data_IF_382309513538
#
_entry.id   IF_382309513538
#
_cell.length_a   1.000
_cell.length_b   1.000
_cell.length_c   1.000
_cell.angle_alpha   90.00
_cell.angle_beta   90.00
_cell.angle_gamma   90.00
#
_symmetry.space_group_name_H-M   'P 1'
#
loop_
_entity.id
_entity.type
_entity.pdbx_description
1 polymer ?
#
# COMPACT_ATOMS: atom_id res chain seq x y z
N UNK A 1 7.43 14.74 -4.54
CA UNK A 1 5.55 14.62 -4.95
C UNK A 1 5.49 14.00 -3.62
N UNK A 2 4.15 13.97 -3.57
CA UNK A 2 3.85 12.87 -2.22
C UNK A 2 3.54 11.49 -2.65
N UNK A 3 4.40 10.89 -1.70
CA UNK A 3 3.75 9.70 -1.41
C UNK A 3 3.06 9.41 -0.11
N UNK A 4 2.89 7.84 -0.20
CA UNK A 4 1.67 7.62 0.86
C UNK A 4 2.31 6.22 1.71
N UNK A 5 2.76 6.10 2.77
CA UNK A 5 2.99 5.47 3.66
C UNK A 5 2.06 4.95 4.63
N UNK A 6 2.36 3.54 5.12
CA UNK A 6 1.22 2.81 5.67
C UNK A 6 2.96 1.57 6.44
N UNK A 7 2.54 2.16 8.26
CA UNK A 7 3.08 1.30 8.67
C UNK A 7 2.48 -0.23 10.08
N UNK A 8 2.44 -1.12 9.51
CA UNK A 8 1.73 -2.20 9.96
C UNK A 8 2.81 -3.05 10.53
N UNK A 9 2.01 -3.58 11.58
CA UNK A 9 3.19 -4.72 12.71
C UNK A 9 4.24 -5.49 11.75
N UNK A 10 4.18 -5.57 10.86
CA UNK A 10 4.23 -6.44 10.20
C UNK A 10 5.80 -5.96 9.17
N UNK A 11 5.40 -5.08 8.77
CA UNK A 11 5.91 -4.38 7.82
C UNK A 11 5.36 -2.66 7.34
N UNK A 12 6.19 -2.23 6.32
CA UNK A 12 5.72 -0.63 5.90
C UNK A 12 5.05 -1.20 4.15
N UNK A 13 3.71 -0.24 4.44
CA UNK A 13 2.86 -0.30 2.97
C UNK A 13 3.20 1.29 2.21
N UNK A 14 3.84 1.14 1.40
CA UNK A 14 4.62 2.45 0.56
C UNK A 14 3.39 2.31 -0.79
N UNK A 15 2.88 3.22 -1.25
CA UNK A 15 2.32 4.02 -2.15
C UNK A 15 2.77 5.02 -2.59
N UNK A 16 3.71 4.93 -3.94
CA UNK A 16 4.66 6.41 -4.36
C UNK A 16 4.35 5.96 -6.18
N UNK A 17 3.71 7.76 -6.30
CA UNK A 17 4.07 7.99 -7.88
C UNK A 17 5.01 7.81 -8.45
N UNK A 18 4.45 6.36 -9.65
CA UNK A 18 5.50 5.72 -10.65
C UNK A 18 5.38 6.48 -11.98
N UNK A 19 5.79 5.45 -12.71
CA UNK A 19 5.99 6.05 -14.16
C UNK A 19 5.27 6.24 -15.12
N UNK A 20 3.56 5.86 -14.80
CA UNK A 20 2.51 6.02 -15.47
C UNK A 20 1.31 6.04 -14.38
N UNK A 21 1.43 6.28 -13.14
CA UNK A 21 0.43 6.22 -12.15
C UNK A 21 1.19 6.10 -10.38
N UNK A 22 0.37 4.91 -10.10
CA UNK A 22 1.01 5.23 -8.94
C UNK A 22 1.43 3.36 -8.09
N UNK A 23 2.74 3.25 -7.46
CA UNK A 23 3.03 1.70 -6.93
C UNK A 23 2.54 1.66 -5.77
N UNK A 24 2.02 0.35 -5.88
CA UNK A 24 1.93 -0.29 -3.92
C UNK A 24 3.68 -1.07 -4.16
N UNK A 25 3.86 -1.12 -3.03
CA UNK A 25 5.09 -1.65 -2.80
C UNK A 25 5.11 -2.13 -1.24
N UNK A 26 5.81 -3.18 -0.74
CA UNK A 26 5.42 -3.63 0.66
C UNK A 26 7.13 -3.77 0.79
N UNK A 27 7.90 -3.38 1.54
CA UNK A 27 9.49 -3.40 1.90
C UNK A 27 10.20 -3.47 0.47
N UNK A 28 10.45 -4.26 0.11
CA UNK A 28 11.34 -4.05 -1.23
C UNK A 28 10.38 -4.65 -2.73
N UNK A 29 9.23 -5.15 -2.47
CA UNK A 29 8.62 -5.88 -3.48
C UNK A 29 7.49 -5.22 -4.23
N UNK A 30 7.32 -4.70 -5.10
CA UNK A 30 5.81 -4.04 -5.75
C UNK A 30 4.96 -5.28 -5.49
N UNK A 31 4.13 -4.41 -5.06
CA UNK A 31 2.87 -5.46 -5.24
C UNK A 31 1.91 -5.28 -6.31
N UNK A 32 1.71 -4.28 -6.67
CA UNK A 32 1.24 -3.68 -8.07
C UNK A 32 1.28 -1.83 -8.16
N UNK A 33 0.86 -2.04 -9.71
CA UNK A 33 0.77 -0.34 -10.27
C UNK A 33 -0.79 -0.23 -10.44
N UNK A 34 -1.05 1.04 -9.84
CA UNK A 34 -2.52 1.46 -9.83
C UNK A 34 -2.63 2.58 -10.73
N UNK A 35 -4.13 3.35 -10.94
CA UNK A 35 -4.29 4.49 -11.59
C UNK A 35 -4.18 5.55 -10.67
N UNK A 36 -4.77 5.45 -9.02
CA UNK A 36 -4.98 6.12 -8.32
C UNK A 36 -4.43 5.48 -6.78
N UNK A 37 -4.13 6.49 -6.15
CA UNK A 37 -3.80 5.81 -4.92
C UNK A 37 -4.72 5.46 -4.10
N UNK A 38 -5.79 6.30 -4.01
CA UNK A 38 -7.03 5.64 -3.65
C UNK A 38 -7.08 4.41 -3.55
N UNK A 39 -7.25 3.99 -5.52
CA UNK A 39 -7.52 2.47 -5.85
C UNK A 39 -6.11 1.48 -4.89
N UNK A 40 -5.08 1.95 -5.09
CA UNK A 40 -3.98 1.37 -4.40
C UNK A 40 -4.08 0.96 -2.99
N UNK A 41 -4.31 1.71 -1.84
CA UNK A 41 -5.32 1.51 -0.80
C UNK A 41 -5.97 0.49 -0.49
N UNK A 42 -7.27 0.78 -1.38
CA UNK A 42 -8.55 -0.13 -0.93
C UNK A 42 -7.58 -1.83 -1.36
N UNK A 43 -7.18 -1.89 -2.90
CA UNK A 43 -6.66 -2.97 -2.84
C UNK A 43 -5.56 -3.52 -2.19
N UNK A 44 -4.83 -2.99 -1.38
CA UNK A 44 -3.83 -3.07 -0.08
C UNK A 44 -4.72 -3.67 0.73
N UNK A 45 -5.66 -2.64 1.16
CA UNK A 45 -6.62 -2.71 2.07
C UNK A 45 -7.08 -4.03 2.74
N UNK A 46 -8.25 -4.71 1.32
CA UNK A 46 -8.63 -5.89 0.85
C UNK A 46 -8.02 -6.71 1.06
N UNK A 47 -6.45 -6.82 0.56
CA UNK A 47 -5.58 -8.06 0.69
C UNK A 47 -5.51 -8.80 -0.71
N UNK A 48 -6.29 -8.32 -1.93
CA UNK A 48 -6.80 -8.99 -2.69
C UNK A 48 -5.51 -9.58 -4.19
N UNK A 49 -4.68 -8.70 -3.92
CA UNK A 49 -3.18 -8.79 -5.01
C UNK A 49 -2.25 -9.41 -4.81
N UNK A 50 -1.86 -9.69 -3.10
CA UNK A 50 -0.71 -9.84 -2.27
C UNK A 50 -0.64 -11.22 -1.89
N UNK A 51 0.28 -11.91 -2.66
CA UNK A 51 0.40 -13.54 -2.04
C UNK A 51 1.44 -13.32 -1.01
N UNK A 52 2.43 -12.45 -0.53
CA UNK A 52 3.30 -12.57 0.50
C UNK A 52 2.28 -12.46 1.82
N UNK A 53 0.69 -11.64 1.37
CA UNK A 53 0.25 -11.08 2.30
C UNK A 53 -0.97 -12.82 2.42
N UNK A 54 -0.46 -13.84 1.80
CA UNK A 54 -1.28 -15.10 2.50
C UNK A 54 -0.42 -15.70 3.51
N UNK A 55 0.24 -15.44 3.56
CA UNK A 55 0.94 -16.22 4.68
C UNK A 55 0.65 -15.41 6.15
N UNK A 56 0.66 -13.75 5.67
CA UNK A 56 0.13 -13.12 6.76
C UNK A 56 -1.05 -12.81 7.65
N UNK A 57 -1.60 -12.87 8.25
CA UNK A 57 -3.12 -12.33 8.55
C UNK A 57 -3.46 -10.82 8.20
N UNK A 58 -3.61 -10.45 6.99
CA UNK A 58 -3.92 -8.78 7.04
C UNK A 58 -5.11 -8.82 7.23
N UNK A 59 -5.96 -9.27 7.86
CA UNK A 59 -7.12 -8.67 8.81
C UNK A 59 -6.54 -8.24 10.48
N UNK A 60 -5.37 -8.68 10.83
CA UNK A 60 -4.81 -8.17 11.16
C UNK A 60 -3.73 -7.35 11.42
N UNK A 61 -3.67 -6.56 10.20
CA UNK A 61 -2.87 -5.38 9.78
C UNK A 61 -3.95 -4.57 9.95
N UNK A 62 -4.83 -4.18 10.43
CA UNK A 62 -5.87 -3.27 10.44
C UNK A 62 -5.66 -1.59 9.20
N UNK A 63 -5.33 -2.51 7.98
CA UNK A 63 -4.78 -1.65 6.79
C UNK A 63 -5.84 -0.37 6.56
N UNK A 64 -5.98 0.68 6.34
CA UNK A 64 -6.85 1.43 6.14
C UNK A 64 -7.28 1.67 4.65
N UNK A 65 -8.12 1.86 4.04
CA UNK A 65 -8.60 1.84 2.81
C UNK A 65 -8.38 3.62 2.45
N UNK A 66 -8.80 3.35 3.58
CA UNK A 66 -8.80 5.52 3.67
C UNK A 66 -7.29 6.31 3.50
N UNK A 67 -6.57 6.80 2.36
CA UNK A 67 -5.36 7.11 1.98
C UNK A 67 -5.77 8.64 2.84
N UNK A 68 -6.21 8.74 3.60
CA UNK A 68 -6.47 10.37 4.98
C UNK A 68 -5.63 9.57 6.01
N UNK A 69 -5.85 8.35 6.34
CA UNK A 69 -4.77 7.21 7.40
C UNK A 69 -3.99 7.05 7.19
N UNK A 70 -2.95 7.54 5.62
CA UNK A 70 -1.79 6.72 6.12
C UNK A 70 -1.07 8.47 5.81
N UNK A 71 0.42 8.09 6.30
CA UNK A 71 1.38 9.13 6.22
C UNK A 71 1.94 9.63 4.63
N UNK A 72 1.53 11.20 4.96
CA UNK A 72 2.15 11.46 3.28
C UNK A 72 3.68 11.57 3.74
N UNK A 73 4.17 10.56 2.89
CA UNK A 73 5.75 10.88 2.96
C UNK A 73 6.26 11.64 1.67
N UNK A 74 7.53 12.44 1.58
CA UNK A 74 7.55 13.57 0.52
C UNK A 74 9.05 12.58 -0.08
N UNK A 75 8.66 12.18 -1.58
CA UNK A 75 9.10 11.75 -2.29
C UNK A 75 9.99 12.79 -3.46
#
# INVERSE_FOLDING_TARGET
MKGFRFGSTQGAFYILPGHGGWEATYGNETLGEFSSPQQAADEVARGLTCPHLSEVDTSTLEIPEKLSDWEIVHV
#
